data_IF_022605786408
#
_entry.id   IF_022605786408
#
_cell.length_a   1.000
_cell.length_b   1.000
_cell.length_c   1.000
_cell.angle_alpha   90.00
_cell.angle_beta   90.00
_cell.angle_gamma   90.00
#
_symmetry.space_group_name_H-M   'P 1'
#
loop_
_entity.id
_entity.type
_entity.pdbx_description
1 polymer ?
#
# COMPACT_ATOMS: atom_id res chain seq x y z
N UNK A 1 -22.01 0.03 -4.63
CA UNK A 1 -21.45 -0.81 -5.23
C UNK A 1 -20.87 -1.91 -4.78
N UNK A 2 -20.06 -3.01 -5.48
CA UNK A 2 -19.32 -4.14 -4.74
C UNK A 2 -17.82 -3.13 -3.99
N UNK A 3 -17.78 -4.19 -2.99
CA UNK A 3 -16.68 -3.36 -2.06
C UNK A 3 -15.27 -4.29 -2.95
N UNK A 4 -14.85 -2.90 -3.10
CA UNK A 4 -13.01 -3.23 -4.29
C UNK A 4 -12.00 -4.02 -3.69
N UNK A 5 -11.35 -4.57 -3.59
CA UNK A 5 -10.34 -6.15 -3.30
C UNK A 5 -9.10 -5.21 -3.24
N UNK A 6 -8.58 -5.52 -1.42
CA UNK A 6 -7.20 -4.46 -1.32
C UNK A 6 -5.87 -5.56 -1.49
N UNK A 7 -5.03 -4.82 -2.09
CA UNK A 7 -3.90 -5.75 -2.31
C UNK A 7 -2.86 -5.19 -1.62
N UNK A 8 -1.64 -5.94 -0.84
CA UNK A 8 -0.74 -5.30 -0.17
C UNK A 8 0.11 -5.93 -0.53
N UNK A 9 1.68 -5.35 -0.78
CA UNK A 9 2.52 -5.61 -1.58
C UNK A 9 3.91 -5.44 -0.54
N UNK A 10 4.44 -6.53 -0.45
CA UNK A 10 5.47 -6.60 0.41
C UNK A 10 6.79 -7.37 -0.11
N UNK A 11 8.21 -7.18 0.67
CA UNK A 11 9.77 -7.85 -0.02
C UNK A 11 10.71 -7.66 1.29
N UNK A 12 10.86 -8.35 1.87
CA UNK A 12 11.87 -8.39 2.37
C UNK A 12 13.33 -7.62 2.47
N UNK A 13 13.59 -7.36 1.51
CA UNK A 13 14.92 -6.71 0.65
C UNK A 13 14.58 -4.90 0.19
N UNK A 14 15.22 -4.35 0.58
CA UNK A 14 14.76 -3.39 -0.36
C UNK A 14 15.16 -3.29 -1.52
N UNK A 15 14.78 -2.32 -2.41
CA UNK A 15 14.97 -2.02 -4.32
C UNK A 15 14.67 -3.82 -4.55
N UNK A 16 13.98 -4.54 -4.24
CA UNK A 16 13.26 -5.88 -4.57
C UNK A 16 12.44 -5.72 -5.77
N UNK A 17 12.06 -4.31 -6.21
CA UNK A 17 10.85 -3.49 -6.91
C UNK A 17 9.39 -3.38 -6.84
N UNK A 18 8.99 -3.32 -5.71
CA UNK A 18 7.81 -3.66 -4.98
C UNK A 18 7.06 -2.58 -5.70
N UNK A 19 7.60 -1.29 -5.56
CA UNK A 19 6.79 0.14 -5.99
C UNK A 19 6.57 0.14 -7.68
N UNK A 20 7.47 -0.55 -8.57
CA UNK A 20 7.77 -1.12 -10.10
C UNK A 20 6.28 -1.81 -10.29
N UNK A 21 6.65 -2.85 -9.09
CA UNK A 21 5.30 -3.96 -9.38
C UNK A 21 4.06 -3.55 -9.27
N UNK A 22 3.68 -2.64 -8.03
CA UNK A 22 2.59 -1.82 -8.09
C UNK A 22 1.77 -0.82 -9.04
N UNK A 23 3.23 -0.26 -9.58
CA UNK A 23 2.48 0.81 -10.41
C UNK A 23 2.64 0.27 -11.72
N UNK A 24 3.16 -0.84 -12.61
CA UNK A 24 2.60 -1.71 -13.30
C UNK A 24 1.01 -2.53 -13.18
N UNK A 25 0.90 -3.16 -12.00
CA UNK A 25 -0.27 -3.70 -11.96
C UNK A 25 -1.05 -2.92 -11.55
N UNK A 26 -1.09 -1.84 -11.39
CA UNK A 26 -2.05 -0.33 -11.40
C UNK A 26 -2.24 0.07 -13.24
N UNK A 27 -1.56 0.14 -13.94
CA UNK A 27 -1.23 0.39 -15.00
C UNK A 27 -2.15 -0.46 -15.93
N UNK A 28 -1.94 -1.31 -15.70
CA UNK A 28 -2.53 -2.99 -16.63
C UNK A 28 -4.53 -3.45 -15.97
N UNK A 29 -4.36 -2.70 -15.18
CA UNK A 29 -5.46 -2.66 -14.11
C UNK A 29 -6.50 -1.52 -15.13
N UNK A 30 -5.76 -0.62 -14.79
CA UNK A 30 -6.37 0.70 -15.42
C UNK A 30 -6.72 0.67 -17.02
N UNK A 31 -6.41 0.01 -18.07
CA UNK A 31 -6.03 -0.62 -18.87
C UNK A 31 -7.36 -1.77 -18.99
N UNK A 32 -7.98 -2.53 -18.16
CA UNK A 32 -9.32 -3.22 -17.69
C UNK A 32 -10.34 -2.31 -17.41
N UNK A 33 -10.25 -0.86 -17.53
CA UNK A 33 -10.93 -0.06 -17.04
C UNK A 33 -11.40 -0.15 -15.52
N UNK A 34 -10.54 -0.32 -14.96
CA UNK A 34 -10.42 -0.84 -13.47
C UNK A 34 -10.12 0.26 -12.57
N UNK A 35 -11.20 0.93 -11.71
CA UNK A 35 -10.47 2.19 -10.90
C UNK A 35 -9.40 1.58 -9.76
N UNK A 36 -8.41 2.09 -9.78
CA UNK A 36 -7.49 2.01 -8.93
C UNK A 36 -6.68 2.48 -8.05
N UNK A 37 -6.73 2.52 -6.96
CA UNK A 37 -6.27 3.51 -5.38
C UNK A 37 -5.03 2.64 -5.15
N UNK A 38 -3.89 3.61 -5.41
CA UNK A 38 -2.65 3.09 -4.68
C UNK A 38 -2.12 3.79 -3.16
N UNK A 39 -1.71 3.12 -2.16
CA UNK A 39 -1.26 3.86 -0.96
C UNK A 39 -0.51 4.03 -0.70
N UNK A 40 0.75 4.27 -0.38
CA UNK A 40 2.24 4.63 0.05
C UNK A 40 2.14 4.69 1.11
N UNK A 41 2.64 3.38 1.89
CA UNK A 41 3.28 3.24 3.28
C UNK A 41 3.93 3.18 3.51
N UNK A 42 5.37 3.50 2.16
CA UNK A 42 6.61 3.13 2.52
C UNK A 42 6.99 4.89 2.93
N UNK A 43 6.22 5.42 4.41
CA UNK A 43 6.00 6.54 4.84
C UNK A 43 7.34 7.21 4.92
N UNK A 44 8.80 6.67 5.32
CA UNK A 44 9.77 7.47 4.60
C UNK A 44 10.70 7.54 4.02
N UNK A 45 10.36 6.91 2.78
CA UNK A 45 10.80 6.96 1.65
C UNK A 45 10.18 6.95 0.58
N UNK A 46 8.61 7.45 0.58
CA UNK A 46 7.36 6.72 -0.58
C UNK A 46 7.83 7.45 -2.15
N UNK A 47 7.84 6.62 -3.00
CA UNK A 47 8.23 6.55 -3.99
C UNK A 47 7.30 6.63 -5.27
N UNK A 48 6.31 6.37 -4.73
CA UNK A 48 5.11 6.58 -5.97
C UNK A 48 4.88 7.94 -6.88
N UNK A 49 4.81 9.47 -5.77
CA UNK A 49 4.58 10.30 -6.11
C UNK A 49 5.98 10.55 -7.29
N UNK A 50 7.35 10.41 -6.72
CA UNK A 50 8.47 10.51 -8.16
C UNK A 50 8.03 9.75 -8.96
N UNK A 51 8.15 8.48 -8.69
CA UNK A 51 8.01 7.52 -10.01
C UNK A 51 6.80 8.30 -11.15
N UNK A 52 5.66 8.76 -10.84
CA UNK A 52 4.51 9.31 -11.49
C UNK A 52 4.81 10.85 -11.89
N UNK A 53 5.75 11.37 -11.09
CA UNK A 53 6.14 12.51 -11.67
C UNK A 53 5.35 13.71 -11.19
N UNK A 54 4.37 13.66 -10.02
CA UNK A 54 3.23 14.34 -9.76
C UNK A 54 4.09 15.24 -8.71
N UNK A 55 2.64 16.47 -8.94
CA UNK A 55 2.98 17.10 -7.91
C UNK A 55 1.87 16.46 -6.64
N UNK A 56 2.90 16.73 -5.39
CA UNK A 56 2.37 16.62 -3.85
C UNK A 56 1.35 17.78 -3.23
N UNK A 57 -0.01 17.60 -3.52
CA UNK A 57 -0.80 18.30 -2.87
C UNK A 57 -0.47 18.35 -1.14
N UNK A 58 -1.95 17.05 -0.94
CA UNK A 58 -1.98 16.40 0.57
C UNK A 58 -1.59 14.79 0.12
N UNK A 59 -1.02 14.40 1.60
CA UNK A 59 -0.39 13.20 1.80
C UNK A 59 -0.95 12.55 2.77
N UNK A 60 -0.91 11.29 3.01
CA UNK A 60 -1.74 10.42 4.15
C UNK A 60 -1.02 10.88 5.41
N UNK A 61 -0.34 12.12 5.75
CA UNK A 61 -0.08 12.39 6.76
C UNK A 61 -1.02 13.94 7.13
N UNK A 62 -1.63 14.42 5.91
CA UNK A 62 -2.29 15.69 6.14
C UNK A 62 -3.41 15.12 6.66
N UNK A 63 -4.28 13.63 6.10
CA UNK A 63 -5.30 12.53 6.26
C UNK A 63 -5.16 12.78 7.51
N UNK A 64 -4.12 12.51 8.27
CA UNK A 64 -3.95 12.06 9.61
C UNK A 64 -3.99 13.25 10.39
N UNK A 65 -4.01 14.85 9.88
CA UNK A 65 -3.69 15.57 11.20
C UNK A 65 -4.82 16.18 11.37
N UNK A 66 -5.64 15.93 9.85
CA UNK A 66 -6.77 16.79 9.55
C UNK A 66 -8.15 15.90 10.39
N UNK A 67 -7.85 14.55 10.19
CA UNK A 67 -8.43 13.50 11.11
C UNK A 67 -9.09 13.35 12.48
N UNK A 68 -7.71 13.85 13.20
CA UNK A 68 -7.33 13.68 14.51
C UNK A 68 -7.28 15.45 14.86
N UNK A 69 -7.47 16.55 14.40
CA UNK A 69 -8.42 17.85 14.57
C UNK A 69 -9.74 18.27 14.09
N UNK A 70 -10.46 17.04 13.90
CA UNK A 70 -11.96 17.38 13.16
C UNK A 70 -11.24 18.31 12.05
N UNK A 71 -10.95 18.68 11.16
CA UNK A 71 -11.06 18.97 10.01
C UNK A 71 -11.16 18.39 8.63
N UNK A 72 -11.37 17.42 9.00
CA UNK A 72 -11.48 16.24 7.66
C UNK A 72 -12.76 16.19 7.27
N UNK A 73 -13.39 16.68 6.34
CA UNK A 73 -14.50 16.67 5.45
C UNK A 73 -14.71 15.53 4.36
N UNK A 74 -13.49 15.32 3.58
CA UNK A 74 -13.76 14.56 1.83
C UNK A 74 -12.39 13.47 1.90
N UNK A 75 -12.60 12.39 1.98
CA UNK A 75 -11.46 11.58 1.74
C UNK A 75 -10.88 11.36 0.56
N UNK A 76 -11.82 12.29 -0.44
CA UNK A 76 -11.34 12.36 -1.86
C UNK A 76 -10.33 13.56 -2.02
N UNK A 77 -10.25 14.53 -1.05
CA UNK A 77 -9.56 15.19 -1.10
C UNK A 77 -7.36 15.39 -0.70
N UNK A 78 -7.64 13.94 -0.53
CA UNK A 78 -6.10 13.77 -0.65
C UNK A 78 -5.53 12.53 -1.54
N UNK A 79 -6.86 12.46 -2.59
CA UNK A 79 -6.27 11.42 -3.72
C UNK A 79 -5.75 12.20 -4.64
N UNK A 80 -4.44 11.77 -4.89
CA UNK A 80 -3.69 12.79 -6.32
C UNK A 80 -4.21 11.75 -7.44
N UNK A 81 -5.01 12.37 -8.49
CA UNK A 81 -5.33 12.11 -9.77
C UNK A 81 -3.88 11.82 -10.54
N UNK A 82 -3.25 10.50 -11.03
CA UNK A 82 -2.76 10.32 -12.13
C UNK A 82 -3.65 10.38 -13.36
N UNK A 83 -4.38 9.75 -13.97
CA UNK A 83 -5.20 9.19 -14.66
C UNK A 83 -6.52 9.07 -14.81
N UNK A 84 -7.44 8.52 -15.74
CA UNK A 84 -9.10 8.61 -15.08
C UNK A 84 -8.94 7.41 -14.35
N UNK A 85 -8.16 6.27 -14.28
CA UNK A 85 -8.72 5.32 -13.77
C UNK A 85 -7.68 4.93 -12.51
N UNK A 86 -6.54 5.89 -12.10
CA UNK A 86 -5.73 5.55 -11.11
C UNK A 86 -5.58 6.86 -10.42
N UNK A 87 -5.71 6.59 -9.27
CA UNK A 87 -5.65 7.72 -7.68
C UNK A 87 -4.30 7.28 -6.70
N UNK A 88 -3.61 8.17 -6.17
CA UNK A 88 -3.19 7.71 -5.56
C UNK A 88 -3.08 8.40 -4.01
N UNK A 89 -2.83 8.15 -2.77
CA UNK A 89 -2.63 8.97 -1.90
C UNK A 89 -0.88 8.46 -1.46
N UNK A 90 -0.12 9.74 -1.45
CA UNK A 90 0.86 9.53 -1.10
C UNK A 90 1.36 9.69 0.69
N UNK A 91 2.91 9.46 0.51
CA UNK A 91 3.58 8.87 1.69
C UNK A 91 3.80 10.15 2.14
N UNK A 92 4.04 10.63 3.43
CA UNK A 92 4.56 12.32 3.73
C UNK A 92 5.91 12.73 2.59
N UNK A 93 5.58 14.02 3.12
CA UNK A 93 6.79 14.27 2.53
C UNK A 93 8.53 14.78 3.24
N UNK A 94 7.64 14.92 4.54
CA UNK A 94 9.22 15.09 6.14
C UNK A 94 8.94 13.52 6.40
N UNK A 95 10.28 12.26 6.52
CA UNK A 95 10.15 11.43 7.06
C UNK A 95 9.95 11.27 8.45
N UNK A 96 9.93 12.50 8.89
CA UNK A 96 9.84 12.85 10.71
C UNK A 96 8.09 12.57 11.23
N UNK A 97 7.56 12.94 9.99
CA UNK A 97 6.14 13.03 10.16
C UNK A 97 5.25 11.22 10.30
N UNK A 98 6.57 10.11 9.58
CA UNK A 98 5.95 8.56 9.65
C UNK A 98 5.66 8.30 10.89
N UNK A 99 6.33 8.94 12.07
CA UNK A 99 5.93 8.82 13.59
C UNK A 99 4.81 9.04 14.06
N UNK A 100 3.76 9.76 12.99
CA UNK A 100 2.89 10.59 13.46
C UNK A 100 1.39 9.40 13.01
N UNK A 101 1.91 9.20 12.26
CA UNK A 101 0.55 8.00 11.43
C UNK A 101 0.01 6.63 11.82
N UNK A 102 -0.55 6.43 12.57
CA UNK A 102 -1.30 5.26 13.66
C UNK A 102 -1.88 4.17 13.04
N UNK A 103 -1.73 3.47 13.20
CA UNK A 103 -2.23 2.03 12.37
C UNK A 103 -4.20 2.15 12.29
N UNK A 104 -4.55 2.74 13.22
CA UNK A 104 -5.68 3.31 13.19
C UNK A 104 -6.57 4.35 12.22
N UNK A 105 -5.26 4.64 11.56
CA UNK A 105 -6.03 5.97 10.51
C UNK A 105 -5.47 5.14 9.06
N UNK A 106 -4.76 4.26 9.26
CA UNK A 106 -4.94 3.24 7.72
C UNK A 106 -6.10 2.48 7.83
N UNK A 107 -6.54 1.50 8.79
CA UNK A 107 -8.02 1.05 9.20
C UNK A 107 -8.77 2.11 8.44
N UNK A 108 -9.49 3.40 8.78
CA UNK A 108 -9.87 4.31 7.97
C UNK A 108 -10.17 4.70 6.67
N UNK A 109 -8.78 4.67 6.33
CA UNK A 109 -8.69 5.06 5.34
C UNK A 109 -8.92 4.41 4.06
N UNK A 110 -8.49 2.47 4.42
CA UNK A 110 -8.71 1.99 3.51
C UNK A 110 -10.60 1.34 3.45
N UNK A 111 -10.71 1.68 4.83
CA UNK A 111 -12.18 1.16 4.88
C UNK A 111 -13.15 2.57 4.13
N UNK A 112 -12.61 3.56 4.65
CA UNK A 112 -13.46 4.92 3.08
C UNK A 112 -13.00 4.29 1.42
N UNK A 113 -12.13 3.59 1.25
CA UNK A 113 -11.69 3.73 -0.06
C UNK A 113 -12.19 2.97 -0.81
N UNK A 114 -12.48 1.29 0.01
CA UNK A 114 -13.36 -0.08 -0.50
C UNK A 114 -14.28 0.34 -1.33
N UNK A 115 -15.07 0.98 -1.35
CA UNK A 115 -16.58 1.43 -2.14
C UNK A 115 -16.11 2.16 -3.06
N UNK A 116 -15.05 3.50 -3.35
CA UNK A 116 -14.78 4.13 -4.15
C UNK A 116 -14.37 4.01 -5.77
N UNK A 117 -13.41 2.48 -5.11
CA UNK A 117 -12.41 1.99 -5.64
C UNK A 117 -12.36 0.29 -6.27
N UNK A 118 -12.14 0.03 -7.60
CA UNK A 118 -12.33 -1.50 -7.69
C UNK A 118 -11.48 -2.29 -7.47
N UNK A 119 -10.26 -1.65 -7.65
CA UNK A 119 -8.67 -1.87 -6.68
C UNK A 119 -8.08 -1.32 -5.72
N UNK A 120 -8.03 -1.56 -4.71
CA UNK A 120 -6.84 -0.74 -3.80
C UNK A 120 -5.23 -1.36 -3.39
N UNK A 121 -4.24 -0.75 -4.16
CA UNK A 121 -2.54 -1.30 -4.03
C UNK A 121 -1.89 -0.47 -3.11
N UNK A 122 -1.43 -1.25 -1.99
CA UNK A 122 -0.89 -0.87 -1.00
C UNK A 122 0.27 -1.34 -0.48
N UNK A 123 1.32 -0.22 -1.27
CA UNK A 123 2.96 -0.22 -1.41
C UNK A 123 4.28 -0.03 0.03
N UNK A 124 4.59 -0.83 0.81
CA UNK A 124 4.88 -1.19 2.21
C UNK A 124 6.18 -1.06 2.02
N UNK A 125 6.93 -0.98 2.97
CA UNK A 125 8.40 -0.74 3.34
C UNK A 125 9.15 -2.36 2.90
N UNK A 126 10.23 -2.77 3.28
CA UNK A 126 10.96 -3.59 3.78
C UNK A 126 10.70 -4.27 5.14
N UNK A 127 10.31 -3.38 6.35
CA UNK A 127 10.96 -3.97 7.48
C UNK A 127 9.34 -4.07 7.79
N UNK A 128 9.67 -5.58 9.22
CA UNK A 128 8.04 -5.46 9.33
C UNK A 128 8.05 -4.62 10.62
N UNK A 129 7.29 -3.39 10.32
CA UNK A 129 7.22 -2.73 11.55
C UNK A 129 5.23 -3.13 12.01
N UNK A 130 5.05 -1.80 12.28
CA UNK A 130 3.83 -1.94 13.02
C UNK A 130 2.63 -1.72 11.75
N UNK A 131 3.22 -0.56 10.98
CA UNK A 131 2.34 -0.15 10.05
C UNK A 131 2.06 -1.48 9.19
N UNK A 132 3.24 -1.84 8.60
CA UNK A 132 3.26 -3.00 7.60
C UNK A 132 2.41 -4.36 8.15
N UNK A 133 2.26 -4.65 9.12
CA UNK A 133 1.45 -5.99 9.93
C UNK A 133 -0.15 -5.87 9.79
N UNK A 134 0.08 -4.17 10.41
CA UNK A 134 -1.45 -3.83 10.26
C UNK A 134 -2.09 -4.12 8.42
N UNK A 135 -1.33 -3.32 7.72
CA UNK A 135 -2.14 -3.27 6.26
C UNK A 135 -1.79 -5.29 5.32
N UNK A 136 -1.46 -6.09 6.52
CA UNK A 136 -0.96 -7.55 5.99
C UNK A 136 -2.75 -8.06 6.76
N UNK A 137 -2.55 -7.74 7.80
CA UNK A 137 -3.90 -7.68 8.13
C UNK A 137 -5.27 -7.82 7.87
N UNK A 138 -5.14 -6.00 7.04
CA UNK A 138 -6.74 -5.69 6.86
C UNK A 138 -6.94 -5.49 4.91
N UNK A 139 -5.34 -6.06 4.63
CA UNK A 139 -5.90 -6.47 2.85
C UNK A 139 -7.09 -7.68 2.45
N UNK A 140 -7.09 -7.45 1.85
CA UNK A 140 -7.60 -8.77 1.30
C UNK A 140 -6.58 -9.98 1.22
N UNK A 141 -5.35 -9.37 0.15
CA UNK A 141 -4.50 -10.05 -0.79
C UNK A 141 -2.85 -9.64 0.24
N UNK A 142 -1.83 -10.26 0.01
CA UNK A 142 -0.83 -10.26 0.39
C UNK A 142 0.14 -10.32 -0.42
N UNK A 143 0.90 -9.71 -1.66
CA UNK A 143 1.40 -10.41 -2.41
C UNK A 143 3.34 -10.51 -1.60
N UNK A 144 4.01 -11.66 -1.71
CA UNK A 144 5.29 -11.39 -0.81
C UNK A 144 6.36 -11.46 -1.91
N UNK A 145 7.02 -10.33 -2.22
CA UNK A 145 7.96 -10.69 -3.59
C UNK A 145 9.32 -10.77 -2.80
N UNK A 146 9.72 -11.81 -3.69
CA UNK A 146 11.23 -12.50 -3.04
C UNK A 146 12.33 -12.11 -4.48
N UNK A 147 13.65 -12.44 -4.19
CA UNK A 147 14.87 -12.74 -5.15
C UNK A 147 15.24 -14.09 -4.75
N UNK A 148 15.68 -14.69 -5.96
CA UNK A 148 16.01 -16.21 -6.24
C UNK A 148 17.43 -16.15 -5.82
N UNK A 149 17.45 -16.00 -4.46
CA UNK A 149 18.93 -15.95 -3.43
C UNK A 149 18.54 -16.60 -1.89
N UNK A 150 19.67 -17.10 -1.41
CA UNK A 150 18.81 -18.35 -0.04
C UNK A 150 18.80 -17.12 1.39
N UNK A 151 19.09 -15.47 1.05
CA UNK A 151 18.96 -14.94 1.99
C UNK A 151 17.59 -14.49 2.13
N UNK A 152 17.04 -14.22 1.09
CA UNK A 152 15.86 -13.39 0.65
C UNK A 152 14.83 -14.49 0.31
N UNK A 153 15.26 -16.17 0.21
CA UNK A 153 14.20 -17.22 0.75
C UNK A 153 14.03 -17.56 2.14
N UNK A 154 15.04 -17.46 2.80
CA UNK A 154 15.06 -17.23 4.48
C UNK A 154 14.44 -16.61 5.11
N UNK A 155 13.98 -15.46 4.63
CA UNK A 155 13.63 -14.25 5.46
C UNK A 155 12.41 -14.45 4.85
N UNK A 156 11.89 -14.46 4.14
CA UNK A 156 10.49 -15.18 3.11
C UNK A 156 10.35 -15.91 3.74
N UNK A 157 10.57 -17.46 4.45
CA UNK A 157 9.84 -18.59 5.01
C UNK A 157 9.82 -18.05 6.57
N UNK A 158 10.90 -16.90 6.94
CA UNK A 158 10.57 -17.04 8.56
C UNK A 158 9.63 -15.69 8.37
N UNK A 159 9.30 -14.84 7.51
CA UNK A 159 7.96 -14.11 7.57
C UNK A 159 6.60 -14.99 7.39
N UNK A 160 6.57 -15.65 6.59
CA UNK A 160 5.49 -17.17 6.21
C UNK A 160 5.55 -17.63 7.48
N UNK A 161 6.09 -18.33 8.40
CA UNK A 161 6.12 -18.96 9.70
C UNK A 161 5.30 -18.05 10.55
N UNK A 162 5.76 -16.88 10.57
CA UNK A 162 4.60 -15.58 11.33
C UNK A 162 3.89 -15.81 11.52
N UNK A 163 3.31 -15.42 10.24
CA UNK A 163 1.84 -15.55 9.53
C UNK A 163 1.32 -16.66 9.83
N UNK A 164 1.64 -18.08 9.31
CA UNK A 164 1.15 -19.08 9.12
C UNK A 164 0.51 -19.55 10.71
N UNK A 165 1.05 -18.97 11.78
CA UNK A 165 0.70 -19.31 12.95
C UNK A 165 -1.29 -18.56 13.13
N UNK A 166 -1.48 -17.88 12.15
CA UNK A 166 -2.56 -16.82 12.38
C UNK A 166 -3.77 -16.86 11.16
N UNK A 167 -3.22 -17.11 9.82
CA UNK A 167 -4.22 -16.24 9.39
C UNK A 167 -4.59 -17.07 7.53
N UNK A 168 -3.13 -17.77 7.11
CA UNK A 168 -3.04 -18.02 5.62
C UNK A 168 -3.71 -19.37 5.87
N UNK A 169 -4.73 -19.33 5.38
CA UNK A 169 -5.61 -20.73 4.40
C UNK A 169 -5.67 -20.05 3.26
N UNK A 170 -5.38 -20.47 1.97
CA UNK A 170 -4.85 -20.02 0.34
C UNK A 170 -4.78 -18.88 0.25
N UNK A 171 -4.11 -19.35 -1.23
CA UNK A 171 -3.33 -18.17 -1.90
C UNK A 171 -2.21 -17.53 -1.81
N UNK A 172 -1.59 -18.20 -1.74
CA UNK A 172 -0.22 -18.38 -2.25
C UNK A 172 0.19 -18.36 -3.56
N UNK A 173 -0.24 -17.10 -4.39
CA UNK A 173 0.53 -16.91 -5.77
C UNK A 173 1.91 -16.49 -6.36
N UNK A 174 2.57 -17.26 -6.35
CA UNK A 174 3.99 -17.77 -7.09
C UNK A 174 3.71 -17.30 -8.70
N UNK A 175 4.34 -15.73 -8.42
CA UNK A 175 5.10 -15.63 -9.67
C UNK A 175 6.25 -15.33 -9.81
N UNK A 176 7.51 -16.26 -10.32
CA UNK A 176 8.26 -16.14 -10.96
C UNK A 176 8.72 -15.70 -11.94
N UNK A 177 9.44 -14.64 -11.62
CA UNK A 177 10.04 -13.97 -12.49
C UNK A 177 11.35 -14.39 -12.99
#
# INVERSE_FOLDING_TARGET
MAKGKSICVYGAKGGIGKTTFILNLAGTLSNLNKRVLIIDLDLSNGAIACSLNANLTKTIYNFCDDYNNNRFDDIEDYFIKYNENISFIAAPKDPRQANKIDTKYIDILIDKCNYLFDVILVDTTHSLDQINVFAFDKCDYVYFMTSNDPISLKNLKNILNIFDMKIFTNDVINIDV
#
